data_IF_399386401490
#
_entry.id   IF_399386401490
#
_cell.length_a   1.000
_cell.length_b   1.000
_cell.length_c   1.000
_cell.angle_alpha   90.00
_cell.angle_beta   90.00
_cell.angle_gamma   90.00
#
_symmetry.space_group_name_H-M   'P 1'
#
loop_
_entity.id
_entity.type
_entity.pdbx_description
1 polymer ?
#
# COMPACT_ATOMS: atom_id res chain seq x y z
N UNK A 1 5.55 6.05 -0.81
CA UNK A 1 4.76 5.36 -1.44
C UNK A 1 3.48 5.98 -0.59
N UNK A 2 2.51 5.77 -1.23
CA UNK A 2 0.78 5.74 -1.12
C UNK A 2 -0.33 4.51 -0.64
N UNK A 3 -0.47 4.69 0.47
CA UNK A 3 -1.33 3.62 1.03
C UNK A 3 -2.75 4.05 0.91
N UNK A 4 -3.80 3.38 0.59
CA UNK A 4 -5.43 3.37 0.69
C UNK A 4 -5.62 2.24 1.12
N UNK A 5 -6.39 2.45 1.89
CA UNK A 5 -7.59 1.04 2.62
C UNK A 5 -9.11 1.36 2.75
N UNK A 6 -10.27 0.63 2.57
CA UNK A 6 -11.80 1.11 2.35
C UNK A 6 -12.00 -0.40 2.78
N UNK A 7 -13.28 0.16 3.73
CA UNK A 7 -13.97 -0.96 4.37
C UNK A 7 -15.01 -1.58 4.08
N UNK A 8 -15.88 -0.95 2.76
CA UNK A 8 -16.58 -2.05 2.16
C UNK A 8 -16.69 -3.24 1.63
N UNK A 9 -14.95 -3.30 0.85
CA UNK A 9 -14.56 -4.13 0.33
C UNK A 9 -13.72 -4.33 1.01
N UNK A 10 -13.34 -4.74 2.22
CA UNK A 10 -11.65 -4.47 2.89
C UNK A 10 -10.65 -4.98 2.09
N UNK A 11 -9.72 -3.77 1.75
CA UNK A 11 -8.75 -4.15 1.05
C UNK A 11 -7.52 -3.08 1.35
N UNK A 12 -6.51 -3.58 1.33
CA UNK A 12 -5.71 -2.09 1.69
C UNK A 12 -4.75 -2.35 0.53
N UNK A 13 -3.82 -1.39 0.08
CA UNK A 13 -2.99 -0.91 -0.74
C UNK A 13 -2.41 -0.25 -0.65
N UNK A 14 -0.90 -0.73 -1.80
CA UNK A 14 0.16 0.03 -1.27
C UNK A 14 0.92 0.33 -2.38
N UNK A 15 1.30 1.19 -3.36
CA UNK A 15 2.00 1.59 -4.26
C UNK A 15 3.39 2.79 -4.12
N UNK A 16 4.21 2.72 -5.17
CA UNK A 16 5.30 4.14 -5.00
C UNK A 16 5.30 3.80 -6.39
N UNK A 17 5.19 5.76 -6.27
CA UNK A 17 5.36 6.41 -7.99
C UNK A 17 6.21 7.36 -7.84
N UNK A 18 6.49 7.46 -9.45
CA UNK A 18 7.50 8.63 -9.66
C UNK A 18 7.06 8.86 -10.83
N UNK A 19 6.74 10.58 -11.26
CA UNK A 19 6.33 10.94 -11.83
C UNK A 19 5.15 10.99 -12.91
N UNK A 20 3.84 10.36 -11.68
CA UNK A 20 2.63 9.51 -11.77
C UNK A 20 2.67 8.10 -12.83
N UNK A 21 3.69 7.62 -12.95
CA UNK A 21 3.90 6.32 -13.08
C UNK A 21 3.86 5.27 -12.16
N UNK A 22 3.71 4.61 -11.76
CA UNK A 22 3.61 3.28 -10.81
C UNK A 22 5.10 2.79 -11.28
N UNK A 23 5.67 2.75 -10.31
CA UNK A 23 6.92 1.91 -9.90
C UNK A 23 6.89 0.08 -9.40
N UNK A 24 5.63 0.42 -8.33
CA UNK A 24 6.23 -1.21 -7.58
C UNK A 24 4.50 -0.96 -7.16
N UNK A 25 3.98 -1.79 -6.64
CA UNK A 25 3.09 -1.93 -5.95
C UNK A 25 3.53 -3.41 -4.53
N UNK A 26 3.40 -3.52 -3.63
CA UNK A 26 2.91 -4.41 -2.45
C UNK A 26 1.86 -5.45 -2.57
N UNK A 27 2.68 -6.93 -2.91
CA UNK A 27 1.56 -7.90 -2.60
C UNK A 27 0.75 -8.27 -1.29
N UNK A 28 -0.03 -8.00 -0.26
CA UNK A 28 -0.30 -8.13 1.26
C UNK A 28 -0.58 -9.64 1.13
N UNK A 29 -1.29 -10.54 -0.21
CA UNK A 29 -0.84 -11.47 0.10
C UNK A 29 0.06 -12.23 -0.12
N UNK A 30 0.77 -12.42 -0.88
CA UNK A 30 2.09 -12.90 -1.31
C UNK A 30 3.28 -12.33 -0.26
N UNK A 31 3.27 -10.70 0.19
CA UNK A 31 3.84 -10.32 1.44
C UNK A 31 4.86 -9.97 0.07
N UNK A 32 4.87 -9.63 -1.07
CA UNK A 32 5.99 -9.55 -2.05
C UNK A 32 5.64 -8.00 -2.60
N UNK A 33 7.41 -7.26 -2.83
CA UNK A 33 7.10 -6.05 -3.77
C UNK A 33 7.08 -6.61 -5.41
N UNK A 34 5.98 -5.92 -5.75
CA UNK A 34 5.67 -6.33 -7.79
C UNK A 34 6.17 -4.91 -8.64
N UNK A 35 7.17 -5.47 -9.21
CA UNK A 35 7.61 -3.91 -9.95
C UNK A 35 6.53 -4.06 -11.27
N UNK A 36 6.69 -3.25 -11.37
CA UNK A 36 5.36 -2.29 -12.43
C UNK A 36 6.31 -2.85 -13.82
N UNK A 37 8.03 -2.66 -14.02
CA UNK A 37 8.83 -2.71 -14.68
C UNK A 37 9.75 -4.03 -14.10
N UNK A 38 10.08 -4.75 -14.64
CA UNK A 38 10.80 -6.16 -13.90
C UNK A 38 12.56 -5.66 -13.71
N UNK A 39 12.71 -5.01 -14.52
CA UNK A 39 13.81 -4.09 -14.68
C UNK A 39 14.61 -3.92 -13.83
N UNK A 40 13.66 -2.84 -13.30
CA UNK A 40 13.77 -1.83 -11.82
C UNK A 40 13.95 -2.75 -10.60
N UNK A 41 13.42 -3.84 -10.44
CA UNK A 41 13.68 -5.14 -9.17
C UNK A 41 15.42 -5.43 -9.43
N UNK A 42 15.70 -5.51 -10.75
CA UNK A 42 16.94 -6.02 -10.64
C UNK A 42 18.33 -4.82 -9.90
N UNK A 43 17.36 -3.56 -10.12
CA UNK A 43 18.53 -2.33 -9.33
C UNK A 43 18.16 -1.82 -8.26
N UNK A 44 16.99 -1.93 -7.77
CA UNK A 44 16.44 -1.80 -6.56
C UNK A 44 15.52 -2.81 -6.01
N UNK A 45 15.37 -2.26 -4.59
CA UNK A 45 14.49 -3.61 -3.70
C UNK A 45 14.26 -2.86 -2.92
N UNK A 46 12.61 -3.12 -2.72
CA UNK A 46 11.58 -2.44 -1.23
C UNK A 46 11.46 -3.70 -0.61
N UNK A 47 11.54 -3.54 1.32
CA UNK A 47 10.91 -4.54 1.92
C UNK A 47 9.32 -4.53 2.00
N UNK A 48 8.46 -5.41 1.68
CA UNK A 48 7.17 -5.36 1.65
C UNK A 48 6.70 -5.35 2.69
N UNK A 49 7.48 -5.29 4.12
CA UNK A 49 7.03 -5.21 5.12
C UNK A 49 6.36 -3.56 5.72
N UNK A 50 7.53 -2.59 4.96
CA UNK A 50 7.20 -1.43 5.24
C UNK A 50 6.00 -1.06 4.59
N UNK A 51 5.34 -1.73 3.44
CA UNK A 51 4.20 -1.19 2.91
C UNK A 51 3.32 -2.28 3.70
N UNK A 52 2.91 -3.52 4.23
CA UNK A 52 2.23 -3.75 5.13
C UNK A 52 1.75 -3.51 6.35
N UNK A 53 2.95 -2.66 6.99
CA UNK A 53 2.65 -1.45 7.77
C UNK A 53 2.12 -0.68 8.30
N UNK A 54 2.43 0.11 6.66
CA UNK A 54 1.50 1.21 6.17
C UNK A 54 0.07 1.19 6.03
N UNK A 55 -0.15 -0.47 5.29
CA UNK A 55 -1.81 -0.92 5.11
C UNK A 55 -2.22 -0.84 6.75
N UNK A 56 -1.77 -1.49 7.40
CA UNK A 56 -2.26 -1.92 8.68
C UNK A 56 -2.56 -0.31 9.51
N UNK A 57 -1.92 0.14 9.41
CA UNK A 57 -1.85 2.20 9.68
C UNK A 57 -3.21 2.75 9.07
N UNK A 58 -3.37 2.48 7.83
CA UNK A 58 -4.47 3.40 6.82
C UNK A 58 -5.88 2.74 7.72
N UNK A 59 -5.72 1.30 7.77
CA UNK A 59 -6.89 0.19 8.29
C UNK A 59 -7.72 1.00 9.71
N UNK A 60 -6.19 1.15 10.41
CA UNK A 60 -6.53 1.54 11.64
C UNK A 60 -7.32 2.96 11.83
N UNK A 61 -6.50 3.74 11.29
CA UNK A 61 -6.70 5.33 10.97
C UNK A 61 -8.41 5.71 10.35
N UNK A 62 -9.03 4.66 9.28
CA UNK A 62 -10.12 4.39 8.24
C UNK A 62 -11.08 4.45 9.71
N UNK A 63 -10.47 3.26 10.44
CA UNK A 63 -12.29 2.69 11.66
C UNK A 63 -12.03 4.13 12.88
N UNK A 64 -11.10 5.00 13.16
CA UNK A 64 -11.34 6.15 13.90
C UNK A 64 -11.72 7.29 13.10
N UNK A 65 -11.14 7.85 12.02
CA UNK A 65 -12.21 8.64 11.30
C UNK A 65 -13.55 8.46 11.22
N UNK A 66 -14.05 6.76 10.49
CA UNK A 66 -15.47 6.92 10.55
C UNK A 66 -16.06 7.39 11.71
N UNK A 67 -15.76 6.91 13.09
CA UNK A 67 -16.01 7.46 13.83
C UNK A 67 -16.31 8.35 14.40
N UNK A 68 -15.39 9.46 13.92
CA UNK A 68 -15.32 10.61 14.21
C UNK A 68 -16.38 11.51 13.56
N UNK A 69 -16.31 11.32 11.92
CA UNK A 69 -17.51 11.71 11.35
C UNK A 69 -18.92 11.30 11.07
N UNK A 70 -18.58 10.24 12.09
CA UNK A 70 -20.31 10.10 12.31
C UNK A 70 -20.82 10.57 13.91
N UNK A 71 -19.97 10.84 14.66
CA UNK A 71 -20.55 11.86 15.26
C UNK A 71 -21.04 13.34 15.13
#
# INVERSE_FOLDING_TARGET
>A
GMVMYQSHNPNGQYIFEFDNDELFYVDSDKKETVWRIPEFGELASFDPQGGLQDISTAKYNLKIMTKRSNS
#
